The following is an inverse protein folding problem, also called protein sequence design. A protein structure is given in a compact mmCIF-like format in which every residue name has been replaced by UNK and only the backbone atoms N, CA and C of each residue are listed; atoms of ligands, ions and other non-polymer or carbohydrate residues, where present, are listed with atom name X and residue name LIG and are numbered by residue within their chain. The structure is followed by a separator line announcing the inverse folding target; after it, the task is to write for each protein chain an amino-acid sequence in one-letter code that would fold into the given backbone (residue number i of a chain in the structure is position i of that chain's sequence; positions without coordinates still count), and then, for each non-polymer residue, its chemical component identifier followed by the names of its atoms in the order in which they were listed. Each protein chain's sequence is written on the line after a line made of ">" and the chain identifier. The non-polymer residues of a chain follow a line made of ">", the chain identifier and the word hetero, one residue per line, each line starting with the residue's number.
data_IF_543129976050
#
_entry.id   IF_543129976050
#
_cell.length_a   1.000
_cell.length_b   1.000
_cell.length_c   1.000
_cell.angle_alpha   90.00
_cell.angle_beta   90.00
_cell.angle_gamma   90.00
#
_symmetry.space_group_name_H-M   'P 1'
#
loop_
_entity.id
_entity.type
_entity.pdbx_description
1 polymer ?
#
# COMPACT_ATOMS: atom_id res chain seq x y z
N UNK A 1 3.03 -13.32 28.79
CA UNK A 1 1.65 -12.86 28.04
C UNK A 1 2.65 -12.16 26.84
N UNK A 2 2.61 -13.09 25.75
CA UNK A 2 3.88 -12.28 24.53
C UNK A 2 3.44 -11.49 23.92
N UNK A 3 3.06 -10.07 24.14
CA UNK A 3 2.26 -9.04 23.26
C UNK A 3 2.71 -9.61 21.32
N UNK A 4 1.71 -10.12 20.92
CA UNK A 4 2.18 -10.32 19.62
C UNK A 4 2.87 -9.03 18.77
N UNK A 5 3.77 -8.80 18.25
CA UNK A 5 4.62 -7.64 17.53
C UNK A 5 4.03 -7.54 16.47
N UNK A 6 2.64 -5.88 16.29
CA UNK A 6 2.27 -6.08 15.32
C UNK A 6 3.50 -5.75 14.29
N UNK A 7 2.78 -6.83 13.08
CA UNK A 7 3.69 -6.68 11.55
C UNK A 7 3.24 -5.67 10.62
N UNK A 8 3.54 -4.71 10.35
CA UNK A 8 3.51 -4.37 9.27
C UNK A 8 4.81 -4.34 8.49
N UNK A 9 4.57 -4.82 7.15
CA UNK A 9 4.91 -4.66 5.61
C UNK A 9 5.16 -3.19 5.02
N UNK A 10 5.86 -2.02 4.60
CA UNK A 10 5.85 -1.08 4.09
C UNK A 10 6.27 -0.99 2.83
N UNK A 11 5.22 -0.88 1.70
CA UNK A 11 5.34 -0.76 0.69
C UNK A 11 5.38 0.68 -0.33
N UNK A 12 6.50 1.31 -0.63
CA UNK A 12 6.65 2.62 -1.37
C UNK A 12 6.41 2.30 -2.56
N UNK A 13 6.22 3.47 -3.38
CA UNK A 13 6.10 2.95 -5.12
C UNK A 13 7.75 3.45 -5.31
N UNK A 14 7.60 4.52 -6.85
CA UNK A 14 8.42 4.23 -7.63
C UNK A 14 9.53 5.49 -6.62
N UNK A 15 10.95 5.19 -7.04
CA UNK A 15 12.12 5.53 -6.71
C UNK A 15 11.91 5.64 -5.07
N UNK A 16 11.50 4.58 -4.43
CA UNK A 16 11.30 3.79 -2.96
C UNK A 16 10.74 5.90 -2.48
N UNK A 17 10.78 5.39 -0.79
CA UNK A 17 10.49 6.53 0.12
C UNK A 17 11.51 7.04 1.32
N UNK A 18 12.04 8.62 0.25
CA UNK A 18 13.13 9.07 1.16
C UNK A 18 12.75 9.51 2.96
N UNK A 19 13.57 10.29 3.80
CA UNK A 19 13.56 10.34 4.44
C UNK A 19 12.26 10.96 5.54
N UNK A 20 11.83 11.96 5.04
CA UNK A 20 10.52 13.00 4.47
C UNK A 20 9.64 12.23 4.82
N UNK A 21 8.95 11.15 4.28
CA UNK A 21 8.44 10.45 3.98
C UNK A 21 7.84 9.91 5.49
N UNK A 22 6.43 9.83 5.22
CA UNK A 22 5.65 9.28 6.26
C UNK A 22 5.92 7.29 6.89
N UNK A 23 6.43 6.91 5.41
CA UNK A 23 6.69 5.73 5.49
C UNK A 23 8.18 5.21 6.18
N UNK A 24 8.76 5.85 6.06
CA UNK A 24 10.11 5.74 6.26
C UNK A 24 10.12 6.62 7.55
N UNK A 25 9.42 7.62 7.89
CA UNK A 25 9.16 8.08 9.79
C UNK A 25 8.63 6.85 10.30
N UNK A 26 7.31 5.95 9.98
CA UNK A 26 6.82 5.52 10.79
C UNK A 26 8.04 3.52 10.97
N UNK A 27 8.68 3.56 9.81
CA UNK A 27 10.21 2.07 10.02
C UNK A 27 10.74 2.43 10.70
N UNK A 28 11.39 3.69 11.12
CA UNK A 28 12.01 4.67 12.06
C UNK A 28 11.51 4.48 13.41
N UNK A 29 10.44 4.82 13.49
CA UNK A 29 9.74 5.00 14.72
C UNK A 29 9.17 3.27 15.79
N UNK A 30 9.03 2.78 14.52
CA UNK A 30 8.34 1.22 14.86
C UNK A 30 9.31 -0.12 14.73
N UNK A 31 9.53 -0.99 15.27
CA UNK A 31 10.64 -1.93 15.50
C UNK A 31 9.35 -3.29 14.65
N UNK A 32 8.39 -2.77 14.81
CA UNK A 32 7.54 -4.02 13.56
C UNK A 32 7.61 -3.56 12.58
N UNK A 33 7.58 -2.49 12.04
CA UNK A 33 7.44 -2.28 10.69
C UNK A 33 9.12 -2.56 9.76
N UNK A 34 8.58 -2.91 8.33
CA UNK A 34 10.04 -2.84 7.70
C UNK A 34 9.20 -3.11 5.97
N UNK A 35 10.74 -2.15 5.66
CA UNK A 35 10.44 -2.53 3.86
C UNK A 35 10.55 -3.50 2.98
N UNK A 36 9.64 -3.73 2.70
CA UNK A 36 9.90 -4.56 1.47
C UNK A 36 10.48 -4.36 0.22
N UNK A 37 11.80 -5.09 0.29
CA UNK A 37 13.14 -4.77 -0.54
C UNK A 37 12.32 -5.21 -1.95
N UNK A 38 12.41 -4.24 -2.67
CA UNK A 38 12.03 -3.75 -4.12
C UNK A 38 13.43 -4.70 -4.95
N UNK A 39 13.10 -5.31 -6.42
CA UNK A 39 14.44 -5.55 -7.34
C UNK A 39 15.16 -4.27 -7.84
N UNK A 40 14.17 -3.58 -8.24
CA UNK A 40 14.80 -2.80 -8.72
C UNK A 40 13.46 -0.64 -8.66
N UNK A 41 14.15 0.01 -7.82
CA UNK A 41 13.02 1.38 -7.67
C UNK A 41 12.78 2.30 -9.11
N UNK A 42 13.87 1.89 -10.08
CA UNK A 42 13.72 3.14 -10.96
C UNK A 42 12.86 2.40 -12.21
N UNK A 43 13.01 0.86 -12.53
CA UNK A 43 12.38 0.12 -13.40
C UNK A 43 11.46 -1.22 -12.76
N UNK A 44 10.26 -0.45 -12.26
CA UNK A 44 9.39 -1.03 -11.37
C UNK A 44 8.71 -1.98 -12.57
N UNK A 45 9.09 -3.38 -12.02
CA UNK A 45 8.13 -4.63 -12.67
C UNK A 45 7.16 -5.44 -12.07
N UNK A 46 6.27 -4.98 -12.48
CA UNK A 46 4.74 -5.80 -11.53
C UNK A 46 4.43 -6.85 -11.07
N UNK A 47 5.26 -7.74 -11.60
CA UNK A 47 5.36 -9.69 -11.80
C UNK A 47 6.74 -9.36 -10.45
N UNK A 48 7.98 -9.16 -10.63
CA UNK A 48 8.81 -9.18 -9.78
C UNK A 48 8.91 -8.19 -8.33
N UNK A 49 8.19 -7.60 -8.52
CA UNK A 49 7.62 -6.94 -7.17
C UNK A 49 6.48 -7.61 -6.78
N UNK A 50 5.45 -8.19 -7.04
CA UNK A 50 4.61 -9.49 -6.62
C UNK A 50 5.48 -10.37 -6.11
N UNK A 51 6.55 -10.97 -6.58
CA UNK A 51 7.27 -11.78 -5.91
C UNK A 51 8.30 -11.29 -4.64
N UNK A 52 8.38 -10.19 -4.96
CA UNK A 52 9.27 -9.81 -3.70
C UNK A 52 8.09 -9.12 -1.99
N UNK A 53 6.96 -9.08 -3.09
CA UNK A 53 5.75 -9.13 -1.76
C UNK A 53 5.56 -10.71 -1.17
N UNK A 54 5.30 -11.18 -1.78
CA UNK A 54 4.71 -12.60 -1.39
C UNK A 54 5.63 -13.28 -0.78
N UNK A 55 7.05 -13.14 -0.89
CA UNK A 55 8.13 -13.90 -0.28
C UNK A 55 8.60 -13.01 1.47
N UNK A 56 7.97 -11.47 1.12
CA UNK A 56 8.07 -10.74 2.53
C UNK A 56 6.32 -11.64 3.17
N UNK A 57 5.89 -11.64 2.77
CA UNK A 57 4.60 -12.16 3.42
C UNK A 57 4.58 -13.59 3.95
N UNK A 58 5.02 -14.24 3.26
CA UNK A 58 5.53 -15.73 3.61
C UNK A 58 6.36 -15.59 5.01
N UNK A 59 7.18 -14.87 5.46
CA UNK A 59 8.26 -14.76 6.15
C UNK A 59 7.49 -13.54 7.66
N UNK A 60 6.37 -13.09 6.91
CA UNK A 60 5.73 -12.68 8.29
C UNK A 60 4.64 -13.15 8.89
N UNK A 61 4.68 -12.58 10.44
CA UNK A 61 3.49 -13.81 11.28
C UNK A 61 2.14 -13.23 10.46
N UNK A 62 1.21 -14.28 10.98
CA UNK A 62 -0.18 -14.01 10.87
C UNK A 62 -0.83 -12.53 11.50
N UNK A 63 -1.19 -11.91 10.96
CA UNK A 63 -1.86 -10.23 11.35
C UNK A 63 -1.04 -9.27 10.52
N UNK A 64 -0.39 -9.43 9.75
CA UNK A 64 0.68 -8.60 9.08
C UNK A 64 -0.97 -7.51 8.37
N UNK A 65 0.03 -6.41 8.28
CA UNK A 65 -0.72 -5.22 7.50
C UNK A 65 0.15 -4.84 6.36
N UNK A 66 -0.80 -4.28 5.50
CA UNK A 66 0.33 -3.46 4.59
C UNK A 66 0.11 -1.75 4.81
N UNK A 67 1.36 -1.13 4.65
CA UNK A 67 1.53 0.43 4.56
C UNK A 67 1.77 0.83 2.95
N UNK A 68 1.01 0.34 2.23
CA UNK A 68 1.52 0.86 0.61
C UNK A 68 1.24 2.37 0.27
N UNK A 69 2.06 2.75 -0.56
CA UNK A 69 1.78 4.26 -1.27
C UNK A 69 2.34 4.02 -2.58
N UNK A 70 1.59 4.54 -3.33
CA UNK A 70 1.86 4.68 -4.50
C UNK A 70 1.40 3.67 -5.75
N UNK A 71 2.77 3.52 -6.63
CA UNK A 71 3.05 1.97 -7.38
C UNK A 71 2.85 0.37 -6.03
N UNK A 72 3.54 0.98 -4.64
CA UNK A 72 3.09 -0.16 -3.97
C UNK A 72 1.46 -0.69 -3.60
N UNK A 73 0.85 0.33 -4.10
CA UNK A 73 -1.00 -0.07 -3.91
C UNK A 73 -0.68 -1.14 -4.92
N UNK A 74 -0.64 -0.62 -6.33
CA UNK A 74 -0.98 -1.47 -7.52
C UNK A 74 -0.46 -2.77 -7.11
N UNK A 75 0.69 -2.96 -6.84
CA UNK A 75 1.44 -4.22 -6.22
C UNK A 75 0.40 -4.62 -5.48
N UNK A 76 -0.27 -4.35 -4.37
CA UNK A 76 -1.13 -5.17 -3.23
C UNK A 76 -1.83 -6.16 -4.44
N UNK A 77 -2.56 -4.95 -5.42
CA UNK A 77 -3.88 -5.69 -6.00
C UNK A 77 -3.49 -6.24 -6.56
N UNK A 78 -2.42 -6.35 -7.71
CA UNK A 78 -2.12 -7.84 -8.48
C UNK A 78 -1.28 -9.00 -7.54
N UNK A 79 -0.60 -9.06 -6.70
CA UNK A 79 -0.35 -9.76 -5.38
C UNK A 79 -1.79 -10.46 -5.06
N UNK A 80 -2.62 -9.39 -4.82
CA UNK A 80 -3.69 -10.21 -4.48
C UNK A 80 -4.60 -11.18 -5.16
N UNK A 81 -4.61 -10.60 -6.37
CA UNK A 81 -5.28 -11.05 -7.79
C UNK A 81 -5.14 -12.86 -8.61
N UNK A 82 -3.12 -12.36 -8.59
CA UNK A 82 -2.54 -13.36 -8.92
C UNK A 82 -1.77 -13.94 -8.66
N UNK A 83 -1.21 -14.12 -7.39
CA UNK A 83 -0.07 -14.30 -6.65
C UNK A 83 -0.05 -14.96 -4.87
N UNK A 84 -0.85 -14.40 -4.87
CA UNK A 84 -1.39 -14.53 -3.08
C UNK A 84 -1.84 -16.28 -2.71
N UNK A 85 -1.56 -16.90 -2.26
CA UNK A 85 -1.96 -17.94 -2.19
C UNK A 85 -3.10 -18.13 -0.63
N UNK A 86 -3.96 -18.62 -0.70
CA UNK A 86 -5.46 -18.62 0.02
C UNK A 86 -4.38 -18.73 1.52
N UNK A 87 -3.39 -19.42 1.41
CA UNK A 87 -2.52 -19.29 2.97
C UNK A 87 -1.49 -17.84 4.05
N UNK A 88 -0.97 -17.18 2.08
CA UNK A 88 -0.47 -15.97 2.34
C UNK A 88 -1.61 -14.61 2.39
N UNK A 89 -2.55 -14.89 1.95
CA UNK A 89 -4.53 -13.91 2.06
C UNK A 89 -4.17 -14.14 3.48
N UNK A 90 -4.42 -15.30 3.91
CA UNK A 90 -5.32 -15.79 5.00
C UNK A 90 -4.31 -14.70 6.59
N UNK A 91 -2.99 -14.58 6.23
CA UNK A 91 -2.04 -13.67 6.95
C UNK A 91 -2.48 -11.92 7.01
N UNK A 92 -3.16 -11.65 5.97
CA UNK A 92 -3.00 -10.39 5.93
C UNK A 92 -4.19 -10.13 6.87
N UNK A 93 -4.20 -8.89 8.07
CA UNK A 93 -5.12 -8.50 8.68
C UNK A 93 -5.82 -7.21 7.76
N UNK A 94 -4.91 -6.19 6.76
CA UNK A 94 -5.41 -5.32 6.07
C UNK A 94 -4.55 -4.51 5.36
N UNK A 95 -4.54 -3.54 4.75
CA UNK A 95 -4.33 -2.35 3.69
C UNK A 95 -4.70 -1.39 4.00
N UNK A 96 -3.54 -0.43 4.40
CA UNK A 96 -4.02 0.85 4.10
C UNK A 96 -2.88 1.54 2.30
N UNK A 97 -3.95 2.01 1.20
CA UNK A 97 -3.49 2.16 0.55
C UNK A 97 -3.57 3.98 0.12
N UNK A 98 -2.39 4.00 -0.33
CA UNK A 98 -2.58 5.44 -0.15
C UNK A 98 -1.68 5.85 -1.30
N UNK A 99 -2.47 7.05 -1.54
CA UNK A 99 -2.32 7.72 -3.04
C UNK A 99 -1.90 7.12 -4.77
N UNK A 100 -3.06 6.20 -4.86
CA UNK A 100 -3.03 5.26 -5.70
C UNK A 100 -3.16 5.96 -7.62
N UNK A 101 -1.65 5.64 -8.18
CA UNK A 101 -1.43 5.99 -9.36
C UNK A 101 -2.16 5.51 -10.62
N UNK A 102 -2.95 6.36 -10.97
CA UNK A 102 -3.33 5.93 -12.65
C UNK A 102 -2.79 5.53 -13.60
N UNK A 103 -2.48 4.27 -14.11
CA UNK A 103 -1.81 4.00 -15.62
C UNK A 103 -1.92 4.14 -16.54
N UNK A 104 -3.15 4.91 -16.73
CA UNK A 104 -3.49 5.98 -17.86
C UNK A 104 -3.14 7.14 -17.68
N UNK A 105 -2.68 7.43 -16.57
CA UNK A 105 -2.56 8.54 -16.49
C UNK A 105 -1.20 9.78 -16.75
N UNK A 106 -1.35 11.17 -16.72
CA UNK A 106 0.11 11.55 -18.54
C UNK A 106 1.63 11.24 -17.19
N UNK A 107 1.22 11.35 -16.14
CA UNK A 107 2.15 11.40 -14.84
C UNK A 107 2.80 9.86 -14.36
N UNK A 108 2.09 8.67 -14.95
CA UNK A 108 2.61 7.70 -14.71
C UNK A 108 3.81 7.41 -15.13
N UNK A 109 4.59 6.70 -14.33
CA UNK A 109 6.03 6.07 -14.60
C UNK A 109 6.30 5.37 -15.77
N UNK A 110 6.97 5.76 -16.99
CA UNK A 110 6.97 5.63 -17.78
C UNK A 110 7.92 3.67 -18.12
N UNK A 111 8.92 3.79 -16.62
CA UNK A 111 9.79 2.81 -16.75
C UNK A 111 8.73 1.82 -16.11
N UNK A 112 8.21 2.02 -15.32
CA UNK A 112 6.92 0.89 -14.81
C UNK A 112 6.14 0.07 -15.51
N UNK A 113 6.46 -1.49 -15.23
CA UNK A 113 5.77 -2.49 -16.32
C UNK A 113 4.67 -3.38 -15.75
N UNK A 114 3.82 -3.42 -16.11
CA UNK A 114 2.89 -4.46 -16.18
C UNK A 114 1.92 -4.24 -14.38
N UNK A 115 1.96 -2.87 -14.75
CA UNK A 115 1.19 -2.74 -13.71
C UNK A 115 -0.78 -2.33 -14.10
N UNK A 116 -1.00 -2.47 -15.52
CA UNK A 116 -1.98 -2.32 -16.50
C UNK A 116 -2.34 -3.26 -17.15
N UNK A 117 -3.85 -4.28 -16.70
CA UNK A 117 -4.63 -3.35 -16.22
C UNK A 117 -4.91 -3.59 -14.84
N UNK A 118 -5.21 -2.63 -14.09
CA UNK A 118 -5.29 -2.90 -12.19
C UNK A 118 -6.09 -3.87 -12.23
N UNK A 119 -5.64 -4.34 -11.66
CA UNK A 119 -7.01 -5.82 -10.99
C UNK A 119 -8.27 -5.48 -9.87
N UNK A 120 -9.58 -5.48 -10.65
CA UNK A 120 -10.52 -5.03 -10.33
C UNK A 120 -10.91 -6.10 -9.26
N UNK A 121 -11.14 -7.22 -8.75
CA UNK A 121 -11.39 -8.02 -7.70
C UNK A 121 -11.38 -7.73 -6.63
N UNK A 122 -12.32 -8.38 -5.76
CA UNK A 122 -12.51 -7.92 -4.01
C UNK A 122 -10.89 -8.39 -3.38
N UNK A 123 -10.32 -7.67 -2.47
CA UNK A 123 -9.42 -7.92 -2.12
C UNK A 123 -9.75 -8.67 -0.87
N UNK A 124 -9.21 -10.04 -0.77
CA UNK A 124 -9.26 -10.89 0.09
C UNK A 124 -8.90 -10.47 1.89
N UNK A 125 -8.71 -9.20 2.20
CA UNK A 125 -8.79 -8.76 3.93
C UNK A 125 -9.11 -7.11 3.69
N UNK A 126 -9.62 -6.66 4.72
CA UNK A 126 -9.60 -5.27 4.45
C UNK A 126 -9.38 -4.03 3.86
N UNK A 127 -9.25 -3.15 3.38
CA UNK A 127 -8.89 -2.36 2.88
C UNK A 127 -9.33 -0.53 3.20
N UNK A 128 -8.40 0.21 3.41
CA UNK A 128 -8.37 1.58 3.15
C UNK A 128 -8.12 2.38 1.97
N UNK A 129 -8.35 2.76 0.76
CA UNK A 129 -7.97 3.58 0.28
C UNK A 129 -8.02 4.79 0.24
N UNK A 130 -6.57 5.27 0.29
CA UNK A 130 -6.94 7.12 0.57
C UNK A 130 -6.09 7.83 -0.18
N UNK A 131 -6.79 9.33 -0.41
CA UNK A 131 -6.86 9.66 -1.85
C UNK A 131 -6.71 11.23 -1.54
N UNK A 132 -6.24 12.23 -2.50
CA UNK A 132 -5.71 13.55 -2.47
C UNK A 132 -6.76 14.36 -3.70
N UNK A 133 -6.85 14.93 -3.32
CA UNK A 133 -8.08 16.03 -4.40
C UNK A 133 -7.34 16.63 -5.68
N UNK A 134 -5.86 16.53 -5.09
CA UNK A 134 -4.98 17.20 -6.52
C UNK A 134 -3.80 16.32 -6.67
N UNK A 135 -3.75 15.22 -6.25
CA UNK A 135 -2.85 14.15 -6.46
C UNK A 135 -2.77 14.37 -7.96
N UNK A 136 -1.84 14.58 -8.28
CA UNK A 136 -0.97 14.54 -10.35
C UNK A 136 -0.83 13.11 -11.07
N UNK A 137 -0.67 12.12 -9.98
CA UNK A 137 -0.73 10.92 -10.39
C UNK A 137 -1.79 10.06 -10.68
N UNK A 138 -2.84 10.22 -9.68
CA UNK A 138 -4.08 9.65 -9.53
C UNK A 138 -5.60 10.31 -9.21
N UNK A 139 -6.13 10.29 -9.95
CA UNK A 139 -7.48 11.72 -9.42
C UNK A 139 -8.65 10.72 -8.73
N UNK A 140 -9.40 11.33 -8.27
CA UNK A 140 -10.48 10.86 -7.15
C UNK A 140 -11.53 9.80 -7.72
N UNK A 141 -11.37 10.32 -9.02
CA UNK A 141 -12.58 9.25 -9.76
C UNK A 141 -12.30 7.79 -10.15
N UNK A 142 -10.61 7.61 -10.06
CA UNK A 142 -9.81 6.04 -10.46
C UNK A 142 -10.01 5.72 -9.04
N UNK A 143 -9.46 6.39 -7.92
CA UNK A 143 -9.11 5.79 -6.73
C UNK A 143 -10.48 5.04 -6.16
N UNK A 144 -11.55 6.51 -6.06
CA UNK A 144 -12.60 5.67 -5.92
C UNK A 144 -13.52 4.47 -6.31
N UNK A 145 -13.33 4.30 -7.73
CA UNK A 145 -13.62 2.84 -8.19
C UNK A 145 -12.64 1.59 -7.92
N UNK A 146 -11.48 2.43 -7.63
CA UNK A 146 -10.31 0.61 -7.38
C UNK A 146 -11.31 0.81 -5.72
N UNK A 147 -11.45 1.50 -5.19
CA UNK A 147 -11.57 1.28 -3.90
C UNK A 147 -13.17 0.70 -3.66
N UNK A 148 -14.12 0.65 -5.01
CA UNK A 148 -15.00 0.15 -4.45
C UNK A 148 -15.14 -1.37 -5.11
N UNK A 149 -14.16 -1.25 -6.44
CA UNK A 149 -13.93 -2.98 -6.56
C UNK A 149 -13.29 -3.52 -5.71
N UNK A 150 -12.63 -3.18 -5.06
CA UNK A 150 -11.73 -4.02 -3.90
C UNK A 150 -12.90 -4.04 -3.23
N UNK A 151 -13.78 -3.57 -2.32
CA UNK A 151 -14.35 -3.53 -0.92
C UNK A 151 -13.68 -3.04 0.22
N UNK A 152 -13.04 -1.78 -0.81
CA UNK A 152 -12.12 -1.17 0.71
C UNK A 152 -13.01 0.21 0.79
N UNK A 153 -12.79 0.52 1.93
CA UNK A 153 -13.23 1.98 2.59
C UNK A 153 -12.90 3.05 1.46
N UNK A 154 -13.00 4.06 1.39
CA UNK A 154 -12.60 5.23 0.27
C UNK A 154 -12.74 6.58 1.38
N UNK A 155 -11.20 6.94 1.50
CA UNK A 155 -11.14 8.52 2.06
C UNK A 155 -9.97 9.42 1.51
N UNK A 156 -10.76 10.80 1.69
CA UNK A 156 -10.51 11.85 0.97
C UNK A 156 -9.82 12.71 2.01
N UNK A 157 -8.52 12.66 2.17
CA UNK A 157 -8.03 14.19 2.91
C UNK A 157 -7.90 15.42 2.41
N UNK A 158 -8.30 15.71 1.50
CA UNK A 158 -8.22 17.13 0.76
C UNK A 158 -7.33 17.27 -0.11
N UNK A 159 -6.93 18.90 -0.73
CA UNK A 159 -5.48 18.55 -0.97
C UNK A 159 -4.23 18.67 -0.58
N UNK A 160 -3.50 17.39 -0.84
CA UNK A 160 -1.98 16.68 -0.43
C UNK A 160 -1.61 16.55 -1.29
N UNK A 161 -1.02 16.69 -2.29
CA UNK A 161 -0.81 16.32 -3.24
C UNK A 161 -0.51 14.59 -3.59
N UNK A 162 0.38 13.94 -3.56
CA UNK A 162 0.58 12.92 -3.71
C UNK A 162 0.67 12.16 -2.89
N UNK A 163 0.81 12.76 -1.74
CA UNK A 163 0.32 11.99 -0.07
C UNK A 163 1.87 11.44 0.45
N UNK A 164 3.05 12.01 -0.46
CA UNK A 164 4.57 12.12 -0.53
C UNK A 164 4.94 12.89 0.94
N UNK A 165 6.44 12.78 1.03
CA UNK A 165 7.40 13.91 2.13
C UNK A 165 6.99 15.23 1.73
N UNK A 166 6.53 15.89 0.63
CA UNK A 166 6.36 17.06 0.16
C UNK A 166 4.90 17.76 0.67
N UNK A 167 4.09 16.54 0.91
CA UNK A 167 2.44 16.56 1.39
C UNK A 167 2.83 17.25 3.29
N UNK A 168 3.90 17.41 3.81
CA UNK A 168 3.96 18.09 5.23
C UNK A 168 3.12 17.17 5.90
N UNK A 169 2.75 15.69 6.24
CA UNK A 169 2.44 14.97 6.81
C UNK A 169 2.84 14.63 8.18
N UNK A 170 4.41 14.17 7.94
CA UNK A 170 5.53 13.98 8.77
C UNK A 170 5.24 12.80 9.63
N UNK A 171 4.94 12.21 10.96
CA UNK A 171 4.92 11.36 11.23
C UNK A 171 3.11 10.19 11.02
N UNK A 172 2.57 11.30 10.63
CA UNK A 172 0.63 11.05 10.61
C UNK A 172 0.31 10.45 10.90
N UNK A 173 -0.09 10.50 12.31
CA UNK A 173 -0.57 9.71 13.16
C UNK A 173 -2.12 8.80 12.90
N UNK A 174 -3.13 10.06 12.08
CA UNK A 174 -3.94 9.61 11.21
C UNK A 174 -4.16 8.75 10.96
N UNK A 175 -3.06 8.67 9.49
CA UNK A 175 -2.86 7.42 8.63
C UNK A 175 -2.73 5.93 9.29
N UNK A 176 -1.62 6.03 10.76
CA UNK A 176 -1.39 5.04 11.20
C UNK A 176 -2.36 4.49 11.92
N UNK A 177 -3.18 5.84 12.32
CA UNK A 177 -4.19 4.99 13.25
C UNK A 177 -5.40 4.37 12.93
N UNK A 178 -5.76 4.48 11.53
CA UNK A 178 -6.35 3.63 10.28
C UNK A 178 -5.49 2.13 10.11
N UNK A 179 -4.82 2.64 9.87
CA UNK A 179 -3.85 0.92 9.60
C UNK A 179 -3.65 0.12 11.00
N UNK A 180 -3.93 0.32 11.94
CA UNK A 180 -3.69 -0.11 12.92
C UNK A 180 -5.14 -0.15 13.65
N UNK A 181 -6.06 0.27 13.22
CA UNK A 181 -7.51 -0.61 13.39
C UNK A 181 -7.64 -1.42 12.82
N UNK A 182 -7.50 -1.87 11.45
CA UNK A 182 -7.70 -2.99 10.50
C UNK A 182 -7.45 -4.18 10.97
N UNK A 183 -8.63 -5.45 11.37
CA UNK A 183 -8.20 -6.56 11.44
C UNK A 183 -8.45 -6.61 13.51
N UNK A 184 -8.97 -5.56 13.81
CA UNK A 184 -9.67 -5.77 15.27
C UNK A 184 -10.61 -5.81 15.58
N UNK A 185 -11.90 -5.90 14.25
CA UNK A 185 -12.79 -5.71 14.19
C UNK A 185 -12.83 -7.77 14.32
N UNK A 186 -13.30 -7.57 15.32
CA UNK A 186 -14.05 -9.93 15.70
C UNK A 186 -13.58 -9.79 17.20
N UNK A 187 -13.35 -8.77 18.24
CA UNK A 187 -13.25 -10.01 19.52
C UNK A 187 -14.66 -9.79 20.04
#
# INVERSE_FOLDING_TARGET
>A
VTTSKTAVLVLPGYMDSGPGHWQTRWEAAHAGFARVQMPDWMHPDCEAWCAALEAAVQRAPAGVRFAAHSLGCLTVAHWAAHHASAATSAKVAGALLVALPDPHGPEFPRDARGFDPVPLAALPFPGAVVASSDDPYGGVAFSRRCAQAWGSRWIDIGARGHINADSGLGDWPQGLAWLMSMGQEGG
#
